data_IF_568051599451
#
_entry.id   IF_568051599451
#
_cell.length_a   1.000
_cell.length_b   1.000
_cell.length_c   1.000
_cell.angle_alpha   90.00
_cell.angle_beta   90.00
_cell.angle_gamma   90.00
#
_symmetry.space_group_name_H-M   'P 1'
#
loop_
_entity.id
_entity.type
_entity.pdbx_description
1 polymer ?
#
# COMPACT_ATOMS: atom_id res chain seq x y z
N UNK A 1 25.99 -19.06 -13.26
CA UNK A 1 24.63 -18.64 -12.08
C UNK A 1 23.93 -17.78 -13.26
N UNK A 2 23.24 -18.59 -13.75
CA UNK A 2 21.97 -18.40 -14.88
C UNK A 2 20.74 -17.23 -13.72
N UNK A 3 20.30 -16.07 -14.11
CA UNK A 3 19.18 -15.19 -13.40
C UNK A 3 18.17 -16.06 -14.14
N UNK A 4 17.58 -17.04 -13.47
CA UNK A 4 16.08 -17.36 -14.39
C UNK A 4 14.79 -16.83 -13.52
N UNK A 5 14.51 -15.50 -14.53
CA UNK A 5 13.66 -14.55 -13.85
C UNK A 5 12.12 -15.22 -14.41
N UNK A 6 11.05 -15.90 -13.89
CA UNK A 6 9.65 -16.36 -14.20
C UNK A 6 9.17 -15.06 -14.17
N UNK A 7 9.00 -14.39 -15.34
CA UNK A 7 7.75 -13.85 -15.73
C UNK A 7 6.20 -13.90 -16.11
N UNK A 8 6.14 -15.19 -15.65
CA UNK A 8 4.78 -15.73 -15.95
C UNK A 8 3.87 -15.73 -14.81
N UNK A 9 4.95 -15.34 -13.56
CA UNK A 9 4.41 -15.41 -11.88
C UNK A 9 4.36 -13.96 -11.72
N UNK A 10 4.32 -13.09 -12.48
CA UNK A 10 4.59 -11.68 -12.02
C UNK A 10 3.53 -10.95 -12.24
N UNK A 11 3.19 -11.00 -10.29
CA UNK A 11 1.18 -10.57 -10.33
C UNK A 11 1.56 -8.72 -10.24
N UNK A 12 1.72 -8.08 -11.11
CA UNK A 12 2.11 -6.75 -9.99
C UNK A 12 0.84 -5.85 -9.71
N UNK A 13 -0.48 -7.08 -10.00
CA UNK A 13 -1.95 -6.64 -9.18
C UNK A 13 -1.98 -6.47 -7.88
N UNK A 14 -0.84 -7.91 -7.13
CA UNK A 14 -0.92 -8.07 -5.93
C UNK A 14 0.15 -6.48 -5.24
N UNK A 15 0.68 -6.14 -6.04
CA UNK A 15 1.45 -4.78 -5.18
C UNK A 15 0.33 -3.53 -5.45
N UNK A 16 -0.37 -3.83 -5.95
CA UNK A 16 -1.12 -2.17 -5.65
C UNK A 16 -1.89 -1.74 -4.82
N UNK A 17 -1.43 -2.30 -3.57
CA UNK A 17 -1.87 -1.22 -1.79
C UNK A 17 -0.21 -0.56 -1.92
N UNK A 18 0.71 -1.00 -1.68
CA UNK A 18 1.99 -0.58 -2.26
C UNK A 18 2.75 0.55 -2.76
N UNK A 19 2.09 0.20 -4.08
CA UNK A 19 2.66 1.09 -5.03
C UNK A 19 1.55 2.34 -5.09
N UNK A 20 0.56 2.80 -4.58
CA UNK A 20 -0.35 3.25 -4.50
C UNK A 20 0.23 4.30 -3.56
N UNK A 21 0.77 3.51 -1.92
CA UNK A 21 1.40 4.26 -1.15
C UNK A 21 2.58 5.22 -1.88
N UNK A 22 3.31 4.22 -2.04
CA UNK A 22 4.80 4.94 -2.78
C UNK A 22 4.33 6.00 -3.83
N UNK A 23 3.09 6.13 -4.75
CA UNK A 23 3.15 6.75 -5.54
C UNK A 23 2.32 8.21 -4.99
N UNK A 24 1.61 8.19 -3.97
CA UNK A 24 1.09 8.94 -2.78
C UNK A 24 2.29 9.66 -1.80
N UNK A 25 2.73 8.81 -1.72
CA UNK A 25 3.83 9.81 -0.91
C UNK A 25 5.06 10.99 -1.81
N UNK A 26 5.51 9.72 -2.76
CA UNK A 26 6.27 10.25 -4.02
C UNK A 26 5.21 11.88 -4.93
N UNK A 27 3.65 12.02 -5.22
CA UNK A 27 3.11 12.71 -5.13
C UNK A 27 3.17 14.00 -4.26
N UNK A 28 3.43 13.83 -3.10
CA UNK A 28 3.07 14.54 -1.74
C UNK A 28 4.36 15.04 -1.66
N UNK A 29 5.78 14.64 -1.71
CA UNK A 29 6.56 15.07 -1.95
C UNK A 29 7.24 16.13 -2.80
N UNK A 30 6.26 15.88 -4.27
CA UNK A 30 6.65 17.06 -5.04
C UNK A 30 5.78 18.19 -5.20
N UNK A 31 4.16 17.91 -4.52
CA UNK A 31 3.84 18.64 -4.16
C UNK A 31 3.96 19.58 -2.59
N UNK A 32 4.88 18.52 -1.89
CA UNK A 32 5.03 19.83 -0.90
C UNK A 32 6.47 20.88 -0.99
N UNK A 33 7.06 20.74 -1.81
CA UNK A 33 8.00 21.43 -2.72
C UNK A 33 7.42 23.01 -3.00
N UNK A 34 6.31 23.43 -3.23
CA UNK A 34 5.52 24.60 -3.45
C UNK A 34 5.08 24.45 -2.12
N UNK A 35 5.46 25.80 -1.51
CA UNK A 35 5.33 26.34 -0.10
C UNK A 35 3.30 26.64 0.09
N UNK A 36 2.59 26.84 -1.12
CA UNK A 36 1.25 27.20 -0.70
C UNK A 36 0.97 25.85 -0.87
N UNK A 37 0.99 24.73 -0.77
CA UNK A 37 0.71 23.50 -0.57
C UNK A 37 1.00 22.87 0.28
N UNK A 38 2.25 23.32 0.55
CA UNK A 38 2.95 22.69 2.11
C UNK A 38 1.86 23.03 3.55
N UNK A 39 0.59 23.05 3.48
CA UNK A 39 -0.01 23.07 4.71
C UNK A 39 -0.56 21.56 5.43
N UNK A 40 -0.76 21.33 6.39
CA UNK A 40 -1.04 19.99 7.08
C UNK A 40 -2.15 19.87 7.21
N UNK A 41 -3.36 20.54 6.57
CA UNK A 41 -4.52 20.22 6.59
C UNK A 41 -4.92 19.80 4.85
N UNK A 42 -3.68 20.22 3.41
CA UNK A 42 -3.74 19.86 2.78
C UNK A 42 -3.03 18.24 2.48
N UNK A 43 -1.72 18.39 2.99
CA UNK A 43 -1.11 17.17 3.14
C UNK A 43 -1.76 15.92 3.82
N UNK A 44 -2.63 16.26 4.91
CA UNK A 44 -3.11 15.18 5.79
C UNK A 44 -4.18 14.59 4.82
N UNK A 45 -4.49 15.48 3.85
CA UNK A 45 -6.18 15.29 3.43
C UNK A 45 -5.85 14.39 2.53
N UNK A 46 -4.72 14.62 1.88
CA UNK A 46 -4.47 13.78 0.43
C UNK A 46 -3.74 12.47 0.88
N UNK A 47 -2.69 12.70 2.40
CA UNK A 47 -1.84 10.99 2.42
C UNK A 47 -3.42 10.26 2.89
N UNK A 48 -4.60 10.79 3.58
CA UNK A 48 -5.54 9.65 4.42
C UNK A 48 -6.33 9.45 2.77
N UNK A 49 -6.41 10.21 1.46
CA UNK A 49 -7.27 9.74 0.43
C UNK A 49 -6.56 8.43 -0.23
N UNK A 50 -4.91 8.24 -0.38
CA UNK A 50 -4.14 7.59 -0.74
C UNK A 50 -4.04 6.39 -0.06
N UNK A 51 -3.76 6.44 1.69
CA UNK A 51 -4.16 5.28 2.28
C UNK A 51 -5.58 4.77 2.46
N UNK A 52 -6.26 5.51 2.26
CA UNK A 52 -7.89 4.92 1.99
C UNK A 52 -7.98 3.86 0.54
N UNK A 53 -7.34 4.57 -0.48
CA UNK A 53 -7.19 4.03 -1.95
C UNK A 53 -6.47 2.64 -1.69
N UNK A 54 -5.40 2.94 -0.97
CA UNK A 54 -4.61 1.31 -0.46
C UNK A 54 -5.39 0.45 0.23
N UNK A 55 -5.76 1.27 1.20
CA UNK A 55 -6.38 -0.16 1.84
C UNK A 55 -8.08 -0.47 1.07
N UNK A 56 -8.77 -0.07 0.30
CA UNK A 56 -9.88 -0.22 -0.75
C UNK A 56 -8.83 -1.88 -1.81
N UNK A 57 -7.92 -1.45 -2.06
CA UNK A 57 -6.87 -2.49 -2.54
C UNK A 57 -6.50 -3.78 -2.03
N UNK A 58 -6.17 -3.21 -0.94
CA UNK A 58 -5.97 -4.20 0.08
C UNK A 58 -6.92 -5.31 0.01
N UNK A 59 -8.46 -4.81 0.72
CA UNK A 59 -9.51 -5.54 0.64
C UNK A 59 -9.97 -6.32 -0.13
N UNK A 60 -9.92 -5.82 -1.31
CA UNK A 60 -10.24 -6.07 -3.15
C UNK A 60 -9.12 -7.67 -3.11
N UNK A 61 -8.01 -7.21 -2.88
CA UNK A 61 -6.91 -8.59 -2.88
C UNK A 61 -7.28 -9.81 -2.24
N UNK A 62 -7.97 -9.21 -0.67
CA UNK A 62 -8.00 -10.57 0.91
C UNK A 62 -9.48 -11.32 -0.23
N UNK A 63 -9.84 -10.68 -0.54
CA UNK A 63 -11.56 -11.73 -1.74
C UNK A 63 -11.01 -12.40 -2.40
N UNK A 64 -9.43 -12.31 -3.12
CA UNK A 64 -9.03 -13.04 -3.95
C UNK A 64 -7.34 -14.03 -3.56
N UNK A 65 -7.04 -13.84 -2.84
CA UNK A 65 -5.99 -14.00 -1.94
C UNK A 65 -6.37 -15.50 -1.69
N UNK A 66 -5.01 -16.67 -1.74
CA UNK A 66 -4.68 -17.90 -1.59
C UNK A 66 -4.55 -18.28 0.03
N UNK A 67 -5.74 -19.41 0.19
CA UNK A 67 -5.74 -20.02 1.38
C UNK A 67 -5.08 -21.13 1.42
N UNK A 68 -5.01 -21.74 2.88
CA UNK A 68 -5.05 -23.20 2.97
C UNK A 68 -5.91 -24.02 2.73
N UNK A 69 -5.86 -24.70 1.38
CA UNK A 69 -6.93 -25.62 0.72
C UNK A 69 -7.39 -25.04 -1.15
N UNK A 70 -6.92 -23.88 -1.07
CA UNK A 70 -6.53 -23.30 -2.46
C UNK A 70 -5.98 -23.77 -3.32
N UNK A 71 -5.26 -24.41 -4.74
CA UNK A 71 -4.56 -24.85 -5.35
C UNK A 71 -3.59 -23.92 -5.58
N UNK A 72 -3.91 -22.55 -5.49
CA UNK A 72 -3.06 -21.28 -6.20
C UNK A 72 -2.03 -21.27 -5.25
N UNK A 73 -0.71 -21.18 -6.16
CA UNK A 73 0.39 -21.07 -5.86
C UNK A 73 0.52 -19.08 -4.92
N UNK A 74 0.97 -18.92 -3.61
CA UNK A 74 1.01 -17.99 -2.93
C UNK A 74 2.37 -17.26 -3.32
N UNK A 75 3.23 -17.67 -3.88
CA UNK A 75 4.22 -17.68 -3.79
C UNK A 75 4.24 -16.38 -5.56
N UNK A 76 5.18 -15.01 -5.38
CA UNK A 76 5.03 -14.60 -6.34
C UNK A 76 6.42 -13.94 -6.90
N UNK A 77 6.96 -13.47 -7.80
CA UNK A 77 7.80 -13.02 -8.50
C UNK A 77 8.82 -13.74 -8.25
N UNK A 78 9.11 -14.79 -8.94
CA UNK A 78 9.91 -15.67 -8.46
C UNK A 78 10.31 -16.18 -7.74
N UNK A 79 9.15 -16.34 -6.54
CA UNK A 79 9.31 -16.85 -4.80
C UNK A 79 10.19 -16.09 -3.89
N UNK A 80 10.06 -14.43 -4.39
CA UNK A 80 10.83 -13.41 -3.60
C UNK A 80 10.08 -12.79 -2.89
N UNK A 81 8.60 -12.90 -3.41
CA UNK A 81 7.43 -12.60 -2.04
C UNK A 81 6.83 -12.97 -2.09
N UNK A 82 5.68 -13.47 -1.05
CA UNK A 82 4.55 -14.36 -0.16
C UNK A 82 3.60 -13.36 -0.35
N UNK A 83 2.13 -13.30 -1.06
CA UNK A 83 1.26 -13.14 -1.45
C UNK A 83 -0.14 -14.06 -1.14
N UNK A 84 -0.22 -14.23 0.52
CA UNK A 84 -1.39 -14.63 1.19
C UNK A 84 -2.03 -14.20 1.76
N UNK A 85 -3.50 -14.51 2.13
CA UNK A 85 -3.97 -14.30 3.06
C UNK A 85 -4.20 -13.44 4.54
N UNK A 86 -3.04 -14.03 4.76
CA UNK A 86 -1.76 -13.99 6.07
C UNK A 86 -0.96 -12.42 5.73
N UNK A 87 -0.18 -12.54 4.46
CA UNK A 87 0.63 -11.14 4.77
C UNK A 87 -0.43 -9.85 4.54
N UNK A 88 -1.61 -10.66 3.88
CA UNK A 88 -2.96 -8.80 3.47
C UNK A 88 -3.63 -8.67 5.10
N UNK A 89 -3.45 -9.72 5.79
CA UNK A 89 -4.36 -8.77 7.24
C UNK A 89 -2.99 -8.00 7.23
N UNK A 90 -1.80 -8.44 7.35
CA UNK A 90 -0.59 -7.50 7.97
C UNK A 90 -1.05 -5.92 7.22
N UNK A 91 -1.01 -5.88 5.88
CA UNK A 91 -1.49 -4.87 5.34
C UNK A 91 -2.51 -4.70 5.46
N UNK A 92 -3.43 -4.92 6.01
CA UNK A 92 -4.89 -4.27 6.18
C UNK A 92 -4.59 -3.30 7.82
N UNK A 93 -3.86 -4.35 8.34
CA UNK A 93 -3.63 -3.91 9.72
C UNK A 93 -2.42 -2.82 9.76
N UNK A 94 -1.39 -2.58 8.92
CA UNK A 94 -0.69 -1.41 9.00
C UNK A 94 -1.38 -0.18 7.97
N UNK A 95 -2.27 -0.45 7.03
CA UNK A 95 -3.34 0.32 6.31
C UNK A 95 -4.10 1.28 7.86
N UNK A 96 -4.54 0.69 8.66
CA UNK A 96 -5.71 0.88 8.98
C UNK A 96 -4.77 1.34 10.32
N UNK A 97 -3.89 1.22 10.61
CA UNK A 97 -3.17 2.14 11.57
C UNK A 97 -3.00 3.32 11.20
N UNK A 98 -2.28 3.29 10.42
CA UNK A 98 -2.10 4.67 9.01
C UNK A 98 -3.20 5.66 8.94
N UNK A 99 -4.28 5.18 8.58
CA UNK A 99 -5.44 6.38 9.23
C UNK A 99 -5.38 6.94 9.88
N UNK A 100 -5.59 5.94 11.23
CA UNK A 100 -5.72 6.55 12.50
C UNK A 100 -4.39 7.34 12.94
N UNK A 101 -3.36 7.44 12.16
CA UNK A 101 -2.05 8.49 12.33
C UNK A 101 -2.32 9.66 11.52
N UNK A 102 -2.93 9.68 10.28
CA UNK A 102 -3.17 10.43 9.52
C UNK A 102 -3.64 11.02 9.90
N UNK A 103 -5.17 10.89 10.72
CA UNK A 103 -6.29 11.66 11.12
C UNK A 103 -5.66 12.38 12.19
N UNK A 104 -5.20 11.28 13.61
CA UNK A 104 -4.58 12.51 14.33
C UNK A 104 -3.44 13.48 14.28
N UNK A 105 -3.09 13.39 12.96
CA UNK A 105 -2.51 14.37 12.33
C UNK A 105 -2.74 15.69 12.39
N UNK A 106 -4.07 15.99 11.80
CA UNK A 106 -4.92 16.86 11.48
C UNK A 106 -4.54 18.45 12.26
N UNK A 107 -4.73 17.76 13.83
CA UNK A 107 -4.94 18.51 14.99
C UNK A 107 -3.69 18.53 15.48
N UNK A 108 -2.75 18.07 15.13
CA UNK A 108 -1.26 18.26 16.17
C UNK A 108 -0.68 19.59 16.01
N UNK A 109 -0.86 20.37 16.84
CA UNK A 109 0.19 21.66 17.24
C UNK A 109 1.05 21.39 16.21
N UNK A 110 1.10 22.57 16.07
CA UNK A 110 2.23 23.19 14.74
C UNK A 110 3.20 24.54 15.62
N UNK A 111 4.19 24.38 17.04
CA UNK A 111 4.56 24.93 17.10
C UNK A 111 6.03 25.15 15.99
#
# INVERSE_FOLDING_TARGET
MEIQINFEDMNWLALAPELTVLFTAFFLLLVGLKKSLSTNGFLSKVTLAGVLVALLFSLALWGQAPSPGTEADPEIFSHSLIHDRFSIVFNLLFLLMAVFVVFSSFRYPQE
#
